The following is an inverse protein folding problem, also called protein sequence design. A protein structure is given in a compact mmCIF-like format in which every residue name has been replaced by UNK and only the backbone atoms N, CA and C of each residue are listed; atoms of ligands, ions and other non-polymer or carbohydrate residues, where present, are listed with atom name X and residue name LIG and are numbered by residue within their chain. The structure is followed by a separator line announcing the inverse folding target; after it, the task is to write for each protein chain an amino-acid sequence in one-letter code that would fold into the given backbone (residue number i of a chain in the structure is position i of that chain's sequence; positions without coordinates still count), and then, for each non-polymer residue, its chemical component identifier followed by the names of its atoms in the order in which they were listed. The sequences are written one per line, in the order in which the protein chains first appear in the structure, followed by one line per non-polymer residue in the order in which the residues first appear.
data_IF_535578570137
#
_entry.id   IF_535578570137
#
_cell.length_a   1.000
_cell.length_b   1.000
_cell.length_c   1.000
_cell.angle_alpha   90.00
_cell.angle_beta   90.00
_cell.angle_gamma   90.00
#
_symmetry.space_group_name_H-M   'P 1'
#
loop_
_entity.id
_entity.type
_entity.pdbx_description
1 polymer ?
#
# COMPACT_ATOMS: atom_id res chain seq x y z
N UNK A 1 18.53 -65.10 9.75
CA UNK A 1 17.04 -64.17 9.87
C UNK A 1 17.44 -62.93 9.85
N UNK A 2 17.14 -62.69 8.36
CA UNK A 2 17.29 -61.42 8.01
C UNK A 2 16.03 -60.11 8.08
N UNK A 3 16.37 -58.79 8.90
CA UNK A 3 15.28 -58.10 8.82
C UNK A 3 15.24 -57.31 7.96
N UNK A 4 14.37 -57.38 7.13
CA UNK A 4 14.67 -55.93 5.59
C UNK A 4 13.92 -54.43 6.37
N UNK A 5 14.75 -53.83 6.62
CA UNK A 5 14.09 -52.38 6.79
C UNK A 5 14.02 -51.56 5.79
N UNK A 6 12.54 -51.33 5.36
CA UNK A 6 12.37 -50.84 3.74
C UNK A 6 12.06 -49.05 4.72
N UNK A 7 12.85 -48.01 4.07
CA UNK A 7 12.77 -46.71 4.60
C UNK A 7 12.28 -46.38 3.68
N UNK A 8 11.01 -45.59 4.23
CA UNK A 8 10.02 -44.72 3.07
C UNK A 8 10.83 -43.53 3.44
N UNK A 9 11.49 -43.04 2.13
CA UNK A 9 11.79 -41.17 2.19
C UNK A 9 10.75 -40.64 2.01
N UNK A 10 9.90 -39.74 3.01
CA UNK A 10 8.92 -38.81 2.77
C UNK A 10 9.43 -37.61 1.91
N UNK A 11 9.52 -37.20 0.55
CA UNK A 11 9.53 -36.40 -0.11
C UNK A 11 8.81 -34.81 0.90
N UNK A 12 8.97 -34.20 1.69
CA UNK A 12 8.39 -33.13 1.68
C UNK A 12 8.66 -31.85 0.13
N UNK A 13 8.21 -31.96 -0.46
CA UNK A 13 7.64 -31.41 -1.45
C UNK A 13 7.37 -29.83 -0.64
N UNK A 14 7.93 -28.94 -0.09
CA UNK A 14 7.74 -27.39 0.41
C UNK A 14 7.24 -26.23 -1.20
N UNK A 15 6.00 -26.61 -1.07
CA UNK A 15 5.45 -25.53 -1.72
C UNK A 15 5.32 -24.25 -1.23
N UNK A 16 6.74 -23.94 -1.72
CA UNK A 16 6.44 -22.08 -1.68
C UNK A 16 5.38 -20.82 -2.09
N UNK A 17 4.57 -20.74 -1.22
CA UNK A 17 3.41 -19.84 -1.14
C UNK A 17 4.18 -18.98 -1.54
N UNK A 18 4.18 -18.18 -2.66
CA UNK A 18 4.20 -16.88 -2.47
C UNK A 18 2.99 -16.22 -2.34
N UNK A 19 2.87 -15.78 -0.59
CA UNK A 19 1.77 -14.83 -0.03
C UNK A 19 2.23 -13.50 -1.00
N UNK A 20 1.46 -13.00 -2.18
CA UNK A 20 1.37 -11.97 -3.03
C UNK A 20 0.68 -11.18 -1.67
N UNK A 21 1.69 -10.31 -1.45
CA UNK A 21 2.13 -9.29 -0.12
C UNK A 21 0.78 -8.44 -1.07
N UNK A 22 -0.55 -8.50 -0.43
CA UNK A 22 -1.59 -7.39 -1.07
C UNK A 22 -0.72 -5.83 -0.35
N UNK A 23 0.07 -5.18 -0.78
CA UNK A 23 0.35 -4.15 -0.71
C UNK A 23 -0.88 -3.13 -0.19
N UNK A 24 -1.62 -3.29 1.42
CA UNK A 24 -2.55 -2.26 1.36
C UNK A 24 -1.79 -0.59 1.78
N UNK A 25 -2.62 -0.44 1.22
CA UNK A 25 -2.39 1.51 0.76
C UNK A 25 -1.94 1.38 2.37
N UNK A 26 -1.30 1.64 3.50
CA UNK A 26 -1.85 1.92 4.82
C UNK A 26 -0.94 3.69 4.81
N UNK A 27 -1.97 4.21 5.00
CA UNK A 27 -1.39 5.89 5.67
C UNK A 27 -0.03 5.91 6.69
N UNK A 28 0.80 6.48 6.43
CA UNK A 28 1.93 6.67 7.33
C UNK A 28 0.88 7.00 8.60
N UNK A 29 0.96 6.82 9.86
CA UNK A 29 0.39 6.62 11.17
C UNK A 29 1.41 7.18 12.37
N UNK A 30 1.88 8.28 12.96
CA UNK A 30 3.21 8.60 13.75
C UNK A 30 2.52 8.82 15.20
N UNK A 31 2.16 7.69 15.91
CA UNK A 31 1.66 7.23 16.92
C UNK A 31 2.76 7.10 18.59
N UNK A 32 3.41 6.89 17.88
CA UNK A 32 4.89 5.92 18.61
C UNK A 32 6.62 6.12 17.99
N UNK A 33 7.29 6.31 18.36
CA UNK A 33 8.62 6.74 18.17
C UNK A 33 9.30 5.42 17.02
N UNK A 34 8.84 4.23 17.91
CA UNK A 34 9.36 2.99 17.92
C UNK A 34 8.32 2.64 16.16
N UNK A 35 6.80 2.43 15.87
CA UNK A 35 6.08 2.57 15.10
C UNK A 35 6.58 3.43 14.17
N UNK A 36 6.67 4.63 13.82
CA UNK A 36 7.24 5.64 13.22
C UNK A 36 8.26 5.43 12.49
N UNK A 37 9.53 4.69 13.11
CA UNK A 37 10.83 4.49 12.87
C UNK A 37 10.56 3.57 11.64
N UNK A 38 9.82 2.59 11.85
CA UNK A 38 9.37 1.29 10.88
C UNK A 38 9.07 1.79 9.67
N UNK A 39 7.98 2.60 9.55
CA UNK A 39 6.90 2.97 8.89
C UNK A 39 8.07 4.07 8.07
N UNK A 40 9.04 4.87 8.78
CA UNK A 40 9.94 6.11 7.77
C UNK A 40 10.56 5.06 7.27
N UNK A 41 11.45 4.03 7.58
CA UNK A 41 12.26 3.25 6.82
C UNK A 41 11.39 2.29 5.79
N UNK A 42 10.39 1.95 5.76
CA UNK A 42 9.67 1.69 4.39
C UNK A 42 8.96 2.57 3.49
N UNK A 43 9.03 3.45 3.85
CA UNK A 43 9.07 5.13 3.32
C UNK A 43 10.18 5.48 2.62
N UNK A 44 11.37 5.19 3.19
CA UNK A 44 12.31 5.15 2.43
C UNK A 44 13.23 4.49 1.59
N UNK A 45 13.14 3.17 1.70
CA UNK A 45 13.47 1.73 0.96
C UNK A 45 12.12 1.76 -0.26
N UNK A 46 11.44 2.17 -0.23
CA UNK A 46 10.42 2.60 -1.17
C UNK A 46 10.69 3.86 -2.10
N UNK A 47 11.31 4.89 -1.70
CA UNK A 47 11.88 5.89 -2.27
C UNK A 47 13.14 5.49 -3.06
N UNK A 48 13.62 4.58 -2.81
CA UNK A 48 15.39 3.90 -3.63
C UNK A 48 14.54 3.39 -4.97
N UNK A 49 15.76 2.47 -6.22
CA UNK A 49 15.29 2.46 -7.16
C UNK A 49 14.82 0.85 -6.50
N UNK A 50 13.77 -0.09 -7.58
CA UNK A 50 12.99 -0.90 -7.54
C UNK A 50 11.85 -0.30 -6.31
N UNK A 51 11.62 0.37 -5.71
CA UNK A 51 10.68 0.54 -4.98
C UNK A 51 9.62 1.17 -5.15
N UNK A 52 8.59 1.10 -4.80
CA UNK A 52 7.19 2.20 -5.14
C UNK A 52 6.78 3.62 -5.23
N UNK A 53 7.85 3.60 -4.76
CA UNK A 53 7.98 5.49 -5.04
C UNK A 53 9.23 5.96 -5.46
N UNK A 54 10.02 5.47 -6.43
CA UNK A 54 11.06 5.28 -7.29
C UNK A 54 10.88 6.74 -8.09
N UNK A 55 10.22 7.33 -8.50
CA UNK A 55 9.50 7.66 -9.66
C UNK A 55 9.23 9.38 -9.04
N UNK A 56 9.09 8.98 -7.49
CA UNK A 56 8.81 10.38 -6.90
C UNK A 56 10.13 11.71 -7.38
N UNK A 57 9.38 12.62 -7.94
CA UNK A 57 10.46 14.19 -8.08
C UNK A 57 11.22 14.43 -7.22
N UNK A 58 12.70 14.59 -7.04
CA UNK A 58 13.67 15.43 -6.23
C UNK A 58 13.20 16.01 -5.14
N UNK A 59 12.19 17.34 -5.74
CA UNK A 59 11.56 18.15 -4.82
C UNK A 59 10.90 17.28 -3.53
N UNK A 60 9.80 16.54 -4.23
CA UNK A 60 9.10 15.43 -2.91
C UNK A 60 10.10 14.92 -2.32
N UNK A 61 11.05 14.25 -2.76
CA UNK A 61 11.75 13.71 -1.96
C UNK A 61 12.20 14.29 -0.73
N UNK A 62 12.59 15.33 -1.11
CA UNK A 62 13.72 16.08 -0.22
C UNK A 62 12.05 16.61 1.03
N UNK A 63 10.91 17.06 0.48
CA UNK A 63 10.03 17.32 1.58
C UNK A 63 9.47 15.88 2.30
N UNK A 64 9.40 15.23 1.65
CA UNK A 64 9.30 13.87 2.59
C UNK A 64 10.34 13.30 3.90
N UNK A 65 11.65 13.51 3.57
CA UNK A 65 12.71 13.26 4.58
C UNK A 65 12.85 14.33 4.97
N UNK A 66 12.40 15.81 5.04
CA UNK A 66 12.36 16.82 6.08
C UNK A 66 11.03 16.80 6.85
N UNK A 67 9.94 16.37 6.42
CA UNK A 67 8.66 15.78 7.17
C UNK A 67 9.15 14.63 8.19
N UNK A 68 9.54 13.89 7.74
CA UNK A 68 9.83 12.10 8.61
C UNK A 68 10.72 13.08 9.55
N UNK A 69 12.49 13.42 9.68
CA UNK A 69 13.33 14.06 10.20
C UNK A 69 12.41 14.78 11.36
N UNK A 70 11.55 15.90 10.57
CA UNK A 70 10.72 16.86 12.02
C UNK A 70 9.50 15.52 12.83
N UNK A 71 9.14 14.93 12.26
CA UNK A 71 8.11 13.91 13.17
C UNK A 71 9.07 13.02 14.04
N UNK A 72 10.28 12.72 13.89
CA UNK A 72 11.23 11.91 14.28
C UNK A 72 12.01 13.02 15.95
N UNK A 73 12.34 13.73 15.48
CA UNK A 73 12.59 14.84 16.54
C UNK A 73 11.37 14.97 17.17
N UNK A 74 10.02 15.42 17.03
CA UNK A 74 8.91 15.89 18.04
C UNK A 74 9.19 14.14 18.85
N UNK A 75 9.35 12.96 18.16
CA UNK A 75 8.58 11.83 18.66
C UNK A 75 9.60 11.29 19.98
N UNK A 76 11.04 11.67 19.00
CA UNK A 76 12.08 11.52 20.06
C UNK A 76 11.96 12.33 21.43
N UNK A 77 11.49 13.48 21.32
CA UNK A 77 11.62 14.21 22.59
C UNK A 77 10.14 14.02 23.53
N UNK A 78 8.79 13.03 23.29
CA UNK A 78 8.11 12.93 23.80
C UNK A 78 7.79 11.31 24.09
N UNK A 79 8.48 10.62 23.50
CA UNK A 79 8.00 8.76 23.31
C UNK A 79 7.01 8.67 22.87
N UNK A 80 5.95 9.53 22.50
CA UNK A 80 4.56 8.81 22.28
C UNK A 80 3.98 10.12 21.79
N UNK A 81 2.84 10.47 20.96
CA UNK A 81 1.96 11.48 20.54
C UNK A 81 0.86 12.01 21.30
N UNK A 82 0.70 11.06 22.57
CA UNK A 82 0.18 11.24 23.75
C UNK A 82 0.53 12.42 24.59
N UNK A 83 1.56 12.45 24.67
CA UNK A 83 2.99 13.42 25.42
C UNK A 83 2.79 15.01 25.03
N UNK A 84 2.26 14.64 23.52
CA UNK A 84 2.56 16.42 23.11
C UNK A 84 1.76 17.62 23.74
N UNK A 85 2.70 18.18 23.37
CA UNK A 85 1.54 19.97 23.59
C UNK A 85 0.88 19.37 22.42
N UNK A 86 -0.19 20.71 22.68
CA UNK A 86 -0.97 21.10 21.52
C UNK A 86 -0.41 21.20 20.16
N UNK A 87 0.39 22.22 20.57
CA UNK A 87 1.27 23.15 18.74
C UNK A 87 1.82 22.08 18.01
N UNK A 88 3.00 21.01 19.03
CA UNK A 88 3.12 19.80 18.67
C UNK A 88 2.74 18.89 18.06
N UNK A 89 1.61 18.32 18.76
CA UNK A 89 1.00 17.90 17.99
C UNK A 89 0.17 17.88 16.90
N UNK A 90 -0.11 19.42 16.27
CA UNK A 90 -0.68 20.04 15.56
C UNK A 90 0.38 19.72 14.31
N UNK A 91 1.58 20.44 14.60
CA UNK A 91 2.98 20.14 14.06
C UNK A 91 3.03 18.93 13.00
N UNK A 92 2.85 17.42 14.17
CA UNK A 92 2.93 16.12 13.61
C UNK A 92 1.59 16.18 12.83
N UNK A 93 0.31 15.95 12.91
CA UNK A 93 -0.58 15.93 12.16
C UNK A 93 -0.29 16.34 10.75
N UNK A 94 0.17 17.84 10.65
CA UNK A 94 0.58 18.41 9.45
C UNK A 94 1.93 17.89 8.85
N UNK A 95 3.06 17.47 9.42
CA UNK A 95 3.43 17.13 8.41
C UNK A 95 3.43 15.07 8.15
N UNK A 96 2.44 14.53 8.50
CA UNK A 96 2.02 12.96 8.48
C UNK A 96 0.86 13.53 7.29
N UNK A 97 0.24 14.52 7.26
CA UNK A 97 -0.76 14.58 6.59
C UNK A 97 0.20 15.41 5.37
N UNK A 98 0.82 15.78 4.88
CA UNK A 98 1.66 16.30 3.84
C UNK A 98 2.70 15.08 3.35
N UNK A 99 3.19 14.49 3.77
CA UNK A 99 3.92 12.99 3.70
C UNK A 99 2.97 12.18 2.85
N UNK A 100 1.84 11.91 3.60
CA UNK A 100 0.76 11.05 3.00
C UNK A 100 -0.16 11.74 2.22
N UNK A 101 -0.38 12.94 1.65
CA UNK A 101 -0.47 13.45 0.15
C UNK A 101 0.06 13.09 -0.78
N UNK A 102 1.80 13.67 -0.28
CA UNK A 102 2.57 13.40 -1.76
C UNK A 102 3.22 11.84 -2.40
N UNK A 103 2.69 10.54 -1.27
CA UNK A 103 2.88 9.62 -1.41
C UNK A 103 1.70 9.12 -2.29
N UNK A 104 0.37 9.66 -1.64
CA UNK A 104 -0.84 8.92 -2.46
C UNK A 104 -1.36 9.81 -3.70
N UNK A 105 -0.34 10.89 -3.77
CA UNK A 105 -0.56 11.61 -5.42
C UNK A 105 0.57 10.68 -6.07
N UNK A 106 1.39 10.43 -6.33
CA UNK A 106 2.58 9.30 -6.99
C UNK A 106 2.15 8.40 -7.04
N UNK A 107 1.64 7.90 -5.87
CA UNK A 107 0.96 6.27 -6.11
C UNK A 107 -0.62 6.36 -7.30
N UNK A 108 -1.04 7.48 -7.46
CA UNK A 108 -2.58 7.65 -8.18
C UNK A 108 -1.65 7.96 -9.55
N UNK A 109 -0.62 8.69 -9.45
CA UNK A 109 -0.16 8.16 -11.35
C UNK A 109 0.55 7.02 -11.69
N UNK A 110 1.02 6.16 -10.73
CA UNK A 110 1.81 5.01 -10.93
C UNK A 110 0.91 4.38 -12.03
N UNK A 111 1.51 4.14 -13.36
CA UNK A 111 1.54 2.79 -14.44
C UNK A 111 0.84 1.95 -14.07
N UNK A 112 0.20 0.55 -14.07
CA UNK A 112 -0.32 -0.48 -13.95
C UNK A 112 -0.58 -1.01 -15.64
N UNK A 113 0.08 -1.90 -15.94
CA UNK A 113 0.35 -2.79 -17.89
C UNK A 113 -0.27 -3.77 -17.41
N UNK A 114 -1.42 -4.05 -17.98
CA UNK A 114 -1.83 -5.36 -18.24
C UNK A 114 -1.34 -5.89 -19.70
N UNK A 115 -1.43 -7.17 -20.07
CA UNK A 115 -0.47 -8.03 -21.20
C UNK A 115 -2.14 -8.79 -20.72
N UNK A 116 -3.36 -8.49 -22.21
CA UNK A 116 -4.13 -9.97 -22.50
C UNK A 116 -4.55 -9.88 -23.72
N UNK A 117 -4.32 -11.39 -23.77
CA UNK A 117 -4.90 -12.04 -25.66
C UNK A 117 -6.53 -11.21 -25.69
N UNK A 118 -7.22 -11.00 -26.32
CA UNK A 118 -8.68 -10.90 -27.08
C UNK A 118 -9.02 -12.54 -27.17
N UNK A 119 -10.56 -12.16 -26.78
CA UNK A 119 -10.84 -13.85 -27.25
C UNK A 119 -10.34 -14.01 -28.74
N UNK A 120 -10.46 -14.85 -29.43
CA UNK A 120 -9.79 -15.21 -31.05
C UNK A 120 -8.74 -14.81 -31.34
N UNK A 121 -7.61 -14.07 -30.34
CA UNK A 121 -6.16 -13.61 -30.91
C UNK A 121 -5.36 -14.52 -29.81
N UNK A 122 -4.54 -15.17 -30.45
CA UNK A 122 -3.32 -15.39 -29.47
C UNK A 122 -2.17 -14.24 -29.36
N UNK A 123 -2.71 -12.97 -29.57
CA UNK A 123 -1.40 -11.77 -30.00
C UNK A 123 -2.07 -10.94 -28.59
N UNK A 124 -0.71 -10.78 -27.59
CA UNK A 124 -1.61 -10.21 -25.89
C UNK A 124 -1.49 -8.88 -26.54
N UNK A 125 -2.15 -7.91 -26.08
CA UNK A 125 -2.36 -6.50 -26.73
C UNK A 125 -2.03 -5.59 -24.55
N UNK A 126 -1.14 -4.97 -25.05
CA UNK A 126 -0.50 -4.35 -23.47
C UNK A 126 -1.38 -3.24 -23.33
N UNK A 127 -2.35 -2.79 -22.17
CA UNK A 127 -2.91 -1.78 -21.95
C UNK A 127 -2.23 -1.49 -20.70
N UNK A 128 -2.11 0.17 -20.66
CA UNK A 128 -1.64 1.05 -19.39
C UNK A 128 -2.27 1.77 -18.85
N UNK A 129 -2.90 1.58 -17.57
CA UNK A 129 -3.70 2.90 -17.14
C UNK A 129 -2.99 3.17 -15.77
N UNK A 130 -3.08 4.44 -15.18
CA UNK A 130 -2.75 5.20 -14.21
C UNK A 130 -3.55 4.21 -12.75
N UNK A 131 -3.14 4.04 -11.46
CA UNK A 131 -3.69 3.29 -10.42
C UNK A 131 -4.81 4.00 -10.33
N UNK A 132 -4.69 5.66 -10.28
CA UNK A 132 -5.63 6.44 -9.64
C UNK A 132 -7.29 6.16 -10.83
N UNK A 133 -6.84 5.68 -11.78
CA UNK A 133 -8.02 5.28 -12.81
C UNK A 133 -8.85 3.69 -12.43
N UNK A 134 -7.75 3.41 -12.18
CA UNK A 134 -8.22 1.87 -11.88
C UNK A 134 -9.01 1.71 -10.53
N UNK A 135 -8.69 2.51 -9.45
CA UNK A 135 -8.91 2.73 -7.97
C UNK A 135 -10.60 3.51 -8.59
N UNK A 136 -10.54 4.30 -8.95
CA UNK A 136 -11.85 5.11 -9.21
C UNK A 136 -12.87 4.49 -10.36
N UNK A 137 -12.47 3.29 -10.93
CA UNK A 137 -13.76 2.59 -11.71
C UNK A 137 -13.76 1.63 -10.73
N UNK A 138 -13.28 1.12 -9.71
CA UNK A 138 -13.30 0.24 -8.87
C UNK A 138 -14.64 0.99 -7.95
N UNK A 139 -14.34 1.83 -7.63
CA UNK A 139 -15.55 2.84 -6.83
C UNK A 139 -16.55 3.03 -7.19
N UNK A 140 -16.54 3.24 -8.54
CA UNK A 140 -17.96 3.97 -9.59
C UNK A 140 -18.56 2.33 -9.47
N UNK A 141 -17.91 1.08 -9.86
CA UNK A 141 -18.45 -0.25 -9.86
C UNK A 141 -19.26 -0.18 -8.40
N UNK A 142 -18.54 -0.07 -7.47
CA UNK A 142 -19.27 -0.82 -6.15
C UNK A 142 -20.50 0.50 -5.74
N UNK A 143 -20.40 1.93 -6.33
CA UNK A 143 -21.29 2.58 -6.22
C UNK A 143 -22.69 1.91 -6.95
N UNK A 144 -22.10 1.87 -7.90
CA UNK A 144 -23.14 1.29 -8.97
C UNK A 144 -24.21 -0.18 -8.45
N UNK A 145 -23.51 -0.89 -8.06
CA UNK A 145 -23.58 -2.22 -7.55
C UNK A 145 -24.69 -1.93 -6.22
N UNK A 146 -24.21 -1.14 -5.16
CA UNK A 146 -25.21 -0.95 -4.02
C UNK A 146 -26.31 0.07 -4.39
N UNK A 147 -26.10 0.93 -5.35
CA UNK A 147 -27.28 1.58 -5.79
C UNK A 147 -28.77 0.34 -6.19
N UNK A 148 -27.84 -0.55 -6.89
CA UNK A 148 -28.62 -1.74 -7.64
C UNK A 148 -29.47 -2.74 -6.19
N UNK A 149 -29.05 -2.49 -5.36
CA UNK A 149 -28.85 -3.71 -4.35
C UNK A 149 -30.20 -2.52 -3.46
N UNK A 150 -30.01 -1.35 -3.44
CA UNK A 150 -31.23 -0.63 -2.89
C UNK A 150 -32.37 -0.56 -3.20
N UNK A 151 -31.94 -0.43 -5.15
CA UNK A 151 -33.39 -0.51 -5.84
C UNK A 151 -34.40 -1.54 -5.84
N UNK A 152 -33.48 -3.02 -5.25
CA UNK A 152 -34.10 -4.11 -5.16
C UNK A 152 -35.14 -4.13 -4.30
N UNK A 153 -34.29 -3.71 -2.94
CA UNK A 153 -34.97 -4.12 -1.81
C UNK A 153 -36.41 -2.65 -1.76
N UNK A 154 -36.32 -1.80 -2.50
CA UNK A 154 -37.34 -1.04 -2.56
C UNK A 154 -38.42 -1.30 -3.24
N UNK A 155 -38.50 -2.20 -4.40
CA UNK A 155 -39.37 -2.75 -5.15
C UNK A 155 -40.03 -4.07 -4.71
N UNK A 156 -39.49 -4.73 -3.39
CA UNK A 156 -39.62 -6.22 -3.09
C UNK A 156 -40.81 -5.85 -1.58
N UNK A 157 -41.40 -4.88 -1.26
CA UNK A 157 -41.97 -4.63 0.09
C UNK A 157 -43.73 -3.40 -0.70
N UNK A 158 -44.15 -4.05 -1.71
CA UNK A 158 -45.42 -3.75 -2.12
C UNK A 158 -46.34 -5.25 -1.85
#
# INVERSE_FOLDING_TARGET
MSKLLCGIACLFLSAAAYADEQVIDKPLVAQSLAGFDQEATEIRAGMHEGGRYEFLKADDKSKIEARLNSMHALLEKHANQNDLNSADKIALVNAQEEVNSILKHNDSNRLVCESRAPIGSHLPIKTCRTYGDIEQQRQDAMRTHSDLDKSRVNKGGG
#
